data_IF_338328554011
#
_entry.id   IF_338328554011
#
_cell.length_a   1.000
_cell.length_b   1.000
_cell.length_c   1.000
_cell.angle_alpha   90.00
_cell.angle_beta   90.00
_cell.angle_gamma   90.00
#
_symmetry.space_group_name_H-M   'P 1'
#
loop_
_entity.id
_entity.type
_entity.pdbx_description
1 polymer ?
#
# COMPACT_ATOMS: atom_id res chain seq x y z
N UNK A 1 -13.16 12.20 33.26
CA UNK A 1 -12.80 11.06 31.99
C UNK A 1 -11.82 10.07 33.11
N UNK A 2 -12.39 9.17 34.07
CA UNK A 2 -11.47 8.75 35.08
C UNK A 2 -11.24 7.25 33.86
N UNK A 3 -10.29 7.30 33.28
CA UNK A 3 -9.71 5.56 33.06
C UNK A 3 -9.68 4.75 34.46
N UNK A 4 -10.56 3.72 34.40
CA UNK A 4 -11.00 2.87 35.57
C UNK A 4 -9.65 2.16 35.45
N UNK A 5 -9.16 2.53 36.51
CA UNK A 5 -7.60 1.44 36.79
C UNK A 5 -8.07 0.10 36.49
N UNK A 6 -8.94 -0.67 36.63
CA UNK A 6 -9.58 -1.68 36.27
C UNK A 6 -9.64 -2.38 35.06
N UNK A 7 -9.50 -1.75 34.41
CA UNK A 7 -9.93 -2.09 32.58
C UNK A 7 -8.36 -2.50 32.27
N UNK A 8 -7.20 -1.75 32.63
CA UNK A 8 -6.02 -2.46 32.23
C UNK A 8 -5.74 -3.68 32.79
N UNK A 9 -6.12 -4.05 34.36
CA UNK A 9 -5.40 -5.01 34.60
C UNK A 9 -6.41 -6.29 34.32
N UNK A 10 -7.92 -5.84 33.81
CA UNK A 10 -8.76 -6.99 33.08
C UNK A 10 -8.33 -7.40 31.64
N UNK A 11 -8.07 -6.66 31.39
CA UNK A 11 -7.04 -6.34 29.85
C UNK A 11 -5.87 -7.54 29.86
N UNK A 12 -4.82 -7.44 30.81
CA UNK A 12 -3.53 -8.06 31.41
C UNK A 12 -4.40 -9.46 31.77
N UNK A 13 -5.25 -9.58 32.41
CA UNK A 13 -5.63 -10.89 33.03
C UNK A 13 -5.75 -11.35 31.64
N UNK A 14 -6.96 -10.94 31.00
CA UNK A 14 -7.40 -11.67 29.68
C UNK A 14 -6.54 -12.19 28.59
N UNK A 15 -5.45 -11.82 28.60
CA UNK A 15 -4.69 -11.66 27.68
C UNK A 15 -3.32 -12.72 28.40
N UNK A 16 -3.57 -13.23 29.95
CA UNK A 16 -2.13 -14.02 30.54
C UNK A 16 -1.01 -13.29 30.89
N UNK A 17 -1.03 -11.90 30.66
CA UNK A 17 0.35 -11.25 31.24
C UNK A 17 0.08 -10.49 32.81
N UNK A 18 -0.45 -11.07 33.50
CA UNK A 18 -0.45 -10.81 35.24
C UNK A 18 0.42 -11.87 35.29
N UNK A 19 1.54 -10.80 36.78
CA UNK A 19 2.24 -12.32 37.47
C UNK A 19 1.76 -13.10 38.35
N UNK A 20 2.13 -14.25 38.40
CA UNK A 20 1.29 -15.20 39.16
C UNK A 20 0.74 -14.72 40.44
N UNK A 21 1.35 -13.58 41.53
CA UNK A 21 0.94 -13.34 42.45
C UNK A 21 0.31 -12.27 41.98
N UNK A 22 -0.16 -11.49 41.51
CA UNK A 22 -1.12 -10.41 40.80
C UNK A 22 -2.08 -10.97 40.12
N UNK A 23 -2.41 -12.06 39.71
CA UNK A 23 -3.44 -12.86 38.84
C UNK A 23 -4.10 -13.49 40.24
N UNK A 24 -3.35 -14.41 41.21
CA UNK A 24 -4.09 -14.99 42.48
C UNK A 24 -4.53 -14.08 43.14
N UNK A 25 -4.15 -12.54 43.49
CA UNK A 25 -4.73 -11.88 44.20
C UNK A 25 -6.27 -11.74 43.36
N UNK A 26 -5.90 -10.75 42.18
CA UNK A 26 -7.18 -10.97 41.20
C UNK A 26 -8.19 -11.65 41.02
N UNK A 27 -7.94 -13.25 41.14
CA UNK A 27 -8.65 -14.29 41.42
C UNK A 27 -9.67 -14.42 42.79
N UNK A 28 -8.48 -13.29 43.73
CA UNK A 28 -9.76 -13.88 45.03
C UNK A 28 -10.85 -12.57 44.86
N UNK A 29 -10.13 -11.01 44.23
CA UNK A 29 -11.11 -10.18 43.92
C UNK A 29 -12.17 -10.06 43.41
N UNK A 30 -12.22 -10.98 41.95
CA UNK A 30 -13.25 -11.58 41.28
C UNK A 30 -14.54 -12.70 42.03
N UNK A 31 -14.25 -13.29 43.44
CA UNK A 31 -14.97 -14.26 44.01
C UNK A 31 -15.34 -13.03 45.29
N UNK A 32 -14.86 -12.00 45.93
CA UNK A 32 -15.58 -11.03 46.81
C UNK A 32 -16.15 -10.12 46.09
N UNK A 33 -15.67 -9.61 44.28
CA UNK A 33 -16.80 -8.50 44.03
C UNK A 33 -17.08 -8.91 43.29
N UNK A 34 -18.53 -9.03 43.12
CA UNK A 34 -19.58 -9.50 42.10
C UNK A 34 -19.61 -8.20 41.10
N UNK A 35 -19.61 -7.02 41.26
CA UNK A 35 -19.27 -6.01 39.94
C UNK A 35 -17.87 -6.28 38.87
N UNK A 36 -17.08 -6.57 39.60
CA UNK A 36 -15.44 -7.03 38.88
C UNK A 36 -15.99 -7.73 37.88
N UNK A 37 -16.37 -8.89 38.96
CA UNK A 37 -16.66 -10.33 37.37
C UNK A 37 -17.99 -10.18 36.55
N UNK A 38 -18.49 -9.16 36.94
CA UNK A 38 -19.81 -8.81 35.49
C UNK A 38 -18.80 -7.61 34.67
N UNK A 39 -18.27 -7.34 35.16
CA UNK A 39 -16.98 -6.54 34.05
C UNK A 39 -16.22 -7.49 33.14
N UNK A 40 -15.56 -8.56 33.89
CA UNK A 40 -14.91 -9.56 33.20
C UNK A 40 -15.71 -10.12 32.26
N UNK A 41 -16.73 -10.54 33.03
CA UNK A 41 -17.93 -11.50 31.68
C UNK A 41 -18.47 -10.93 30.72
N UNK A 42 -18.59 -9.36 30.94
CA UNK A 42 -19.00 -8.71 29.90
C UNK A 42 -17.87 -8.49 28.63
N UNK A 43 -16.75 -8.48 29.01
CA UNK A 43 -15.11 -7.96 28.23
C UNK A 43 -15.06 -9.69 27.60
N UNK A 44 -15.34 -10.69 28.45
CA UNK A 44 -15.43 -12.21 28.02
C UNK A 44 -16.06 -12.24 26.77
N UNK A 45 -17.66 -11.73 26.93
CA UNK A 45 -18.33 -12.19 25.52
C UNK A 45 -18.56 -10.82 24.50
N UNK A 46 -17.87 -10.13 24.88
CA UNK A 46 -17.29 -9.34 23.76
C UNK A 46 -16.10 -9.62 23.08
N UNK A 47 -15.04 -10.15 23.48
CA UNK A 47 -14.14 -11.07 22.73
C UNK A 47 -14.53 -12.14 22.05
N UNK A 48 -15.82 -12.99 23.02
CA UNK A 48 -16.13 -14.21 22.16
C UNK A 48 -17.26 -13.40 20.24
N UNK A 49 -17.85 -12.58 20.84
CA UNK A 49 -18.65 -11.71 19.34
C UNK A 49 -17.83 -11.20 18.16
N UNK A 50 -16.48 -10.95 18.59
CA UNK A 50 -15.31 -10.55 17.82
C UNK A 50 -15.12 -11.65 16.96
N UNK A 51 -14.60 -12.70 17.86
CA UNK A 51 -14.18 -13.54 17.57
C UNK A 51 -15.19 -14.61 15.97
N UNK A 52 -16.39 -14.57 16.34
CA UNK A 52 -17.23 -15.33 15.87
C UNK A 52 -17.58 -14.27 14.82
N UNK A 53 -17.38 -12.98 14.36
CA UNK A 53 -17.73 -12.21 13.43
C UNK A 53 -16.55 -12.64 12.68
N UNK A 54 -15.20 -12.06 13.11
CA UNK A 54 -13.93 -12.78 12.64
C UNK A 54 -14.04 -14.05 11.72
N UNK A 55 -14.17 -15.36 12.03
CA UNK A 55 -14.66 -16.66 11.87
C UNK A 55 -15.53 -16.39 10.85
N UNK A 56 -16.87 -15.59 10.69
CA UNK A 56 -17.96 -15.80 9.92
C UNK A 56 -17.24 -14.66 8.69
N UNK A 57 -16.53 -13.51 8.90
CA UNK A 57 -16.15 -13.22 7.17
C UNK A 57 -14.96 -13.83 6.90
N UNK A 58 -14.44 -14.84 7.58
CA UNK A 58 -13.35 -15.40 7.18
C UNK A 58 -13.92 -16.74 6.26
N UNK A 59 -15.02 -17.29 6.63
CA UNK A 59 -15.71 -18.11 5.72
C UNK A 59 -16.11 -17.75 4.51
N UNK A 60 -16.86 -16.74 4.68
CA UNK A 60 -17.39 -15.90 3.49
C UNK A 60 -16.26 -15.70 2.49
N UNK A 61 -15.24 -15.47 2.93
CA UNK A 61 -14.24 -14.78 2.09
C UNK A 61 -13.69 -16.28 1.79
N UNK A 62 -13.60 -17.47 2.18
CA UNK A 62 -13.39 -18.62 1.87
C UNK A 62 -14.31 -19.23 0.63
N UNK A 63 -15.43 -19.46 0.78
CA UNK A 63 -16.69 -19.83 0.11
C UNK A 63 -16.17 -19.06 -1.13
N UNK A 64 -16.16 -17.60 -1.01
CA UNK A 64 -16.04 -16.91 -2.43
C UNK A 64 -14.90 -17.52 -3.06
N UNK A 65 -13.32 -17.91 -2.27
CA UNK A 65 -12.77 -18.22 -3.14
C UNK A 65 -12.77 -19.88 -3.79
N UNK A 66 -13.61 -20.61 -2.85
CA UNK A 66 -13.88 -21.66 -3.52
C UNK A 66 -14.76 -21.93 -5.02
N UNK A 67 -15.77 -20.64 -5.24
CA UNK A 67 -16.68 -21.07 -6.25
C UNK A 67 -15.36 -20.99 -7.31
N UNK A 68 -15.76 -22.00 -7.87
CA UNK A 68 -15.24 -22.30 -9.24
C UNK A 68 -14.64 -20.81 -10.52
N UNK A 69 -13.77 -20.03 -10.48
CA UNK A 69 -13.90 -19.31 -11.53
C UNK A 69 -15.09 -19.14 -12.45
N UNK A 70 -15.85 -18.70 -12.24
CA UNK A 70 -17.05 -18.54 -13.44
C UNK A 70 -16.78 -18.54 -14.14
N UNK A 71 -17.51 -19.45 -15.14
CA UNK A 71 -16.81 -19.51 -17.01
C UNK A 71 -16.83 -18.41 -17.06
N UNK A 72 -15.47 -17.60 -17.52
CA UNK A 72 -15.34 -16.75 -18.70
C UNK A 72 -16.20 -16.88 -19.78
N UNK A 73 -17.55 -16.29 -19.97
CA UNK A 73 -18.38 -16.14 -21.15
C UNK A 73 -17.36 -16.14 -21.99
N UNK A 74 -16.52 -17.34 -22.84
CA UNK A 74 -15.83 -16.79 -24.25
C UNK A 74 -16.95 -15.86 -25.03
N UNK A 75 -16.87 -14.68 -24.68
CA UNK A 75 -17.48 -14.03 -26.22
C UNK A 75 -16.72 -14.24 -27.47
N UNK A 76 -17.30 -14.77 -27.69
CA UNK A 76 -16.88 -15.35 -29.80
C UNK A 76 -16.56 -13.93 -29.71
N UNK A 77 -14.75 -14.35 -30.34
CA UNK A 77 -14.34 -12.54 -30.67
C UNK A 77 -15.51 -12.51 -32.16
N UNK A 78 -16.04 -13.65 -32.34
CA UNK A 78 -16.15 -13.09 -34.45
C UNK A 78 -18.51 -12.58 -33.55
N UNK A 79 -19.07 -12.24 -32.99
CA UNK A 79 -20.23 -11.79 -32.81
C UNK A 79 -20.14 -10.79 -32.00
N UNK A 80 -19.28 -9.80 -31.11
CA UNK A 80 -18.44 -8.81 -31.25
C UNK A 80 -18.06 -8.25 -32.32
N UNK A 81 -17.41 -8.66 -33.56
CA UNK A 81 -17.21 -7.94 -34.90
C UNK A 81 -18.52 -7.79 -35.87
N UNK A 82 -19.46 -8.70 -35.36
CA UNK A 82 -21.05 -8.76 -35.99
C UNK A 82 -21.50 -7.48 -35.52
N UNK A 83 -21.74 -7.42 -33.91
CA UNK A 83 -22.05 -6.33 -33.55
C UNK A 83 -21.78 -5.19 -33.51
N UNK A 84 -20.23 -4.56 -34.32
CA UNK A 84 -19.69 -3.27 -34.43
C UNK A 84 -20.11 -3.14 -35.62
N UNK A 85 -20.13 -4.03 -36.92
CA UNK A 85 -20.54 -3.76 -38.19
C UNK A 85 -21.96 -3.65 -38.01
N UNK A 86 -22.60 -3.96 -37.86
CA UNK A 86 -24.09 -4.06 -37.14
C UNK A 86 -24.18 -2.18 -37.07
N UNK A 87 -23.31 -2.30 -36.07
CA UNK A 87 -23.72 -0.76 -35.66
C UNK A 87 -23.13 -0.03 -36.61
N UNK A 88 -22.35 0.06 -37.05
CA UNK A 88 -21.46 1.12 -38.12
C UNK A 88 -22.28 1.46 -39.61
N UNK A 89 -22.87 -0.14 -39.48
CA UNK A 89 -24.01 -0.09 -40.74
C UNK A 89 -25.24 0.98 -40.41
N UNK A 90 -25.68 0.54 -39.02
CA UNK A 90 -27.05 1.41 -38.50
C UNK A 90 -26.55 3.00 -38.46
N UNK A 91 -25.37 3.39 -37.65
CA UNK A 91 -24.69 4.71 -38.20
C UNK A 91 -24.43 5.26 -39.58
N UNK A 92 -24.23 4.33 -40.39
CA UNK A 92 -24.06 4.85 -41.79
C UNK A 92 -25.70 5.52 -42.17
N UNK A 93 -26.09 4.44 -42.10
CA UNK A 93 -28.07 4.67 -42.52
C UNK A 93 -28.28 5.87 -42.09
N UNK A 94 -27.86 6.09 -40.59
CA UNK A 94 -28.59 7.56 -39.79
C UNK A 94 -27.90 8.49 -40.68
N UNK A 95 -27.05 8.62 -40.67
CA UNK A 95 -25.77 9.68 -41.44
C UNK A 95 -26.83 9.96 -42.94
N UNK A 96 -27.03 8.87 -43.61
CA UNK A 96 -27.88 8.85 -44.88
C UNK A 96 -28.71 9.58 -45.04
N UNK A 97 -29.60 9.10 -44.08
CA UNK A 97 -31.17 9.82 -43.67
C UNK A 97 -30.95 11.38 -43.15
N UNK A 98 -30.16 11.70 -42.33
CA UNK A 98 -29.85 13.16 -41.87
C UNK A 98 -29.38 13.91 -43.03
N UNK A 99 -28.22 14.04 -43.64
CA UNK A 99 -28.03 14.25 -45.02
C UNK A 99 -28.96 14.39 -45.72
N UNK A 100 -30.56 13.90 -46.24
CA UNK A 100 -31.20 14.03 -46.90
C UNK A 100 -32.04 15.37 -45.98
N UNK A 101 -31.66 16.15 -44.79
CA UNK A 101 -32.45 16.69 -44.22
C UNK A 101 -32.30 18.25 -44.30
N UNK A 102 -31.01 18.58 -44.53
CA UNK A 102 -29.93 19.82 -44.73
C UNK A 102 -30.95 20.33 -45.87
N UNK A 103 -31.55 21.51 -45.98
CA UNK A 103 -32.06 22.68 -46.88
C UNK A 103 -32.49 23.80 -45.46
N UNK A 104 -32.02 24.06 -45.05
CA UNK A 104 -32.35 25.02 -44.33
C UNK A 104 -31.17 26.22 -44.11
N UNK A 105 -31.34 27.60 -44.36
CA UNK A 105 -30.29 28.27 -44.60
C UNK A 105 -30.11 28.59 -43.05
N UNK A 106 -29.44 29.66 -42.57
CA UNK A 106 -28.29 30.06 -41.35
C UNK A 106 -28.85 31.52 -40.82
N UNK A 107 -29.15 31.18 -39.06
CA UNK A 107 -29.20 32.39 -38.85
C UNK A 107 -27.87 32.49 -37.73
N UNK A 108 -26.94 33.57 -38.07
CA UNK A 108 -25.67 34.04 -37.08
C UNK A 108 -26.68 34.91 -36.05
N UNK A 109 -25.88 34.68 -34.70
CA UNK A 109 -25.81 35.29 -33.98
C UNK A 109 -24.49 35.62 -32.59
N UNK A 110 -23.90 36.29 -32.72
CA UNK A 110 -23.31 37.29 -31.48
C UNK A 110 -22.37 36.12 -30.47
N UNK A 111 -21.33 36.47 -31.18
CA UNK A 111 -20.09 37.23 -29.95
C UNK A 111 -20.77 37.34 -28.43
N UNK A 112 -19.77 36.85 -27.64
CA UNK A 112 -19.69 36.50 -26.24
C UNK A 112 -18.57 36.42 -25.62
N UNK A 113 -17.14 36.72 -25.43
CA UNK A 113 -16.34 36.98 -24.91
C UNK A 113 -16.17 36.94 -23.43
N UNK A 114 -15.84 36.21 -21.97
CA UNK A 114 -15.15 37.51 -20.51
C UNK A 114 -14.27 36.75 -20.93
N UNK A 115 -13.05 37.79 -21.05
CA UNK A 115 -12.61 38.11 -19.96
C UNK A 115 -11.61 37.77 -18.75
N UNK A 116 -10.02 38.31 -19.16
CA UNK A 116 -8.93 37.64 -18.53
C UNK A 116 -8.74 38.21 -17.18
N UNK A 117 -8.86 37.97 -15.98
CA UNK A 117 -8.47 37.76 -14.57
C UNK A 117 -6.85 37.40 -14.42
N UNK A 118 -5.90 37.90 -13.87
CA UNK A 118 -5.12 37.58 -13.68
C UNK A 118 -4.73 37.48 -11.98
N UNK A 119 -3.90 36.89 -11.03
CA UNK A 119 -3.59 37.09 -9.78
C UNK A 119 -1.94 36.92 -9.98
N UNK A 120 -1.44 37.97 -9.74
CA UNK A 120 0.15 38.50 -8.48
C UNK A 120 0.79 37.49 -8.11
N UNK A 121 1.70 37.83 -8.57
CA UNK A 121 3.47 37.15 -8.31
C UNK A 121 3.83 37.88 -6.83
N UNK A 122 3.74 37.52 -5.31
CA UNK A 122 4.66 37.78 -4.60
C UNK A 122 6.20 37.24 -4.83
N UNK A 123 6.66 38.71 -4.64
CA UNK A 123 7.91 38.53 -5.08
C UNK A 123 8.71 37.99 -3.48
N UNK A 124 9.27 36.99 -3.39
CA UNK A 124 10.48 36.76 -1.92
C UNK A 124 11.95 37.10 -1.92
N UNK A 125 12.35 37.38 -0.98
CA UNK A 125 13.56 38.30 -1.07
C UNK A 125 14.74 37.35 -1.07
N UNK A 126 15.88 37.64 -1.82
CA UNK A 126 16.74 36.43 -1.50
C UNK A 126 17.52 36.24 0.07
N UNK A 127 17.58 34.74 -0.01
CA UNK A 127 18.30 34.69 1.33
C UNK A 127 19.75 34.31 0.92
N UNK A 128 20.77 34.72 1.32
CA UNK A 128 22.31 35.23 1.15
C UNK A 128 22.92 33.05 0.96
N UNK A 129 23.30 32.78 0.07
CA UNK A 129 23.95 31.51 -0.17
C UNK A 129 25.03 31.72 1.21
N UNK A 130 24.82 30.45 2.00
CA UNK A 130 25.93 29.85 2.50
C UNK A 130 26.70 28.92 1.92
N UNK A 131 27.94 28.82 1.25
CA UNK A 131 28.91 28.10 0.50
C UNK A 131 29.91 27.58 1.38
N UNK A 132 29.27 26.22 1.18
CA UNK A 132 30.41 25.19 1.82
C UNK A 132 31.55 24.67 1.21
N UNK A 133 32.65 24.71 1.58
CA UNK A 133 33.70 24.85 0.66
C UNK A 133 34.03 22.86 -0.12
N UNK A 134 34.12 22.76 -0.68
CA UNK A 134 34.66 20.95 -1.02
C UNK A 134 35.50 20.69 -0.36
N UNK A 135 35.56 19.53 0.47
CA UNK A 135 36.85 18.82 1.00
C UNK A 135 37.00 18.14 -0.47
N UNK A 136 38.74 18.25 -0.74
CA UNK A 136 38.89 17.06 -2.02
C UNK A 136 38.83 15.63 -1.67
N UNK A 137 37.85 14.86 -2.12
CA UNK A 137 38.00 13.28 -1.90
C UNK A 137 39.49 12.79 -2.75
N UNK A 138 40.23 11.99 -2.43
CA UNK A 138 41.05 11.04 -3.03
C UNK A 138 41.09 10.60 -4.33
N UNK A 139 41.95 11.10 -5.32
CA UNK A 139 41.79 10.42 -6.99
C UNK A 139 42.06 8.62 -6.78
N UNK A 140 40.94 8.08 -6.81
CA UNK A 140 40.82 6.65 -6.88
C UNK A 140 41.22 6.93 -8.60
N UNK A 141 42.22 5.42 -8.81
CA UNK A 141 42.70 5.78 -10.28
C UNK A 141 41.91 4.99 -11.08
N UNK A 142 42.04 5.11 -12.59
CA UNK A 142 40.87 4.58 -13.33
C UNK A 142 41.64 2.84 -13.68
N UNK A 143 40.47 2.42 -13.25
CA UNK A 143 40.39 1.40 -13.40
C UNK A 143 39.79 0.83 -15.01
N UNK A 144 40.75 -0.56 -15.83
CA UNK A 144 40.20 -0.53 -17.05
C UNK A 144 39.05 -1.39 -17.25
N UNK A 145 37.93 -0.47 -17.94
CA UNK A 145 36.65 -1.07 -18.67
C UNK A 145 36.94 -2.47 -19.54
N UNK A 146 36.68 -3.60 -19.37
CA UNK A 146 36.19 -4.47 -19.64
C UNK A 146 34.85 -4.59 -20.22
N UNK A 147 34.93 -5.68 -21.42
CA UNK A 147 33.22 -5.33 -21.89
C UNK A 147 32.20 -5.56 -21.05
N UNK A 148 31.39 -4.69 -20.60
CA UNK A 148 30.34 -4.75 -19.72
C UNK A 148 29.36 -5.77 -20.74
N UNK A 149 29.16 -7.43 -19.89
CA UNK A 149 27.95 -8.13 -20.28
C UNK A 149 26.46 -7.07 -20.27
N UNK A 150 25.59 -7.41 -21.32
CA UNK A 150 24.65 -6.53 -21.15
C UNK A 150 23.41 -7.10 -20.05
N UNK A 151 23.90 -5.95 -19.33
CA UNK A 151 23.16 -5.90 -17.61
C UNK A 151 21.77 -6.42 -17.96
N UNK A 152 21.08 -7.27 -16.99
CA UNK A 152 20.19 -7.65 -17.22
C UNK A 152 19.29 -6.51 -16.60
N UNK A 153 17.99 -5.57 -16.89
CA UNK A 153 17.11 -4.61 -16.96
C UNK A 153 16.73 -5.16 -15.42
N UNK A 154 17.69 -4.66 -13.53
CA UNK A 154 17.06 -5.12 -12.60
C UNK A 154 15.85 -4.15 -12.13
N UNK A 155 16.15 -3.03 -12.49
CA UNK A 155 14.81 -1.83 -12.41
C UNK A 155 14.12 -2.16 -12.92
N UNK A 156 13.47 -3.07 -14.13
CA UNK A 156 12.55 -3.03 -14.83
C UNK A 156 12.21 -4.82 -14.01
N UNK A 157 12.66 -5.31 -13.68
CA UNK A 157 12.25 -6.47 -12.80
C UNK A 157 11.72 -6.59 -11.32
N UNK A 158 12.56 -5.29 -10.99
CA UNK A 158 11.77 -4.78 -9.75
C UNK A 158 10.34 -4.36 -10.05
N UNK A 159 10.50 -3.54 -10.82
CA UNK A 159 8.85 -2.52 -10.43
C UNK A 159 7.60 -3.80 -10.83
N UNK A 160 8.30 -5.12 -12.13
CA UNK A 160 7.34 -5.90 -12.36
C UNK A 160 6.94 -6.80 -11.44
N UNK A 161 8.03 -7.25 -10.49
CA UNK A 161 7.68 -7.92 -9.38
C UNK A 161 7.37 -7.24 -8.03
N UNK A 162 7.33 -5.62 -8.23
CA UNK A 162 6.87 -4.93 -6.80
C UNK A 162 5.06 -4.82 -6.69
N UNK A 163 5.12 -5.28 -4.92
CA UNK A 163 3.55 -5.37 -4.72
C UNK A 163 2.61 -4.41 -4.64
N UNK A 164 1.91 -3.55 -5.11
CA UNK A 164 1.26 -2.52 -4.26
C UNK A 164 0.55 -2.86 -3.41
N UNK A 165 0.74 -1.32 -2.07
CA UNK A 165 0.04 -1.97 -0.52
C UNK A 165 -1.13 -2.34 -0.87
N UNK A 166 -2.03 -3.14 -0.65
CA UNK A 166 -3.41 -3.51 0.29
C UNK A 166 -3.97 -2.02 1.09
N UNK A 167 -4.08 -1.11 0.22
CA UNK A 167 -5.12 -0.16 1.39
C UNK A 167 -6.52 -0.82 1.34
N UNK A 168 -6.71 -1.20 3.27
CA UNK A 168 -7.48 -1.68 3.34
C UNK A 168 -8.45 -0.54 3.41
N UNK A 169 -9.91 -0.35 2.84
CA UNK A 169 -10.38 0.94 3.32
C UNK A 169 -11.17 0.39 4.88
N UNK A 170 -10.70 0.75 5.73
CA UNK A 170 -11.47 0.11 6.65
C UNK A 170 -12.68 1.05 7.00
N UNK A 171 -13.17 0.68 6.66
CA UNK A 171 -14.78 1.35 7.04
C UNK A 171 -15.07 1.62 8.43
N UNK A 172 -14.88 3.01 8.94
CA UNK A 172 -14.79 3.32 10.33
C UNK A 172 -16.17 3.74 10.57
N UNK A 173 -17.04 2.91 10.90
CA UNK A 173 -18.54 3.46 11.65
C UNK A 173 -18.73 4.80 12.49
N UNK A 174 -17.74 5.10 12.44
CA UNK A 174 -17.42 6.52 13.85
C UNK A 174 -16.96 7.40 12.98
N UNK A 175 -18.31 7.94 13.79
CA UNK A 175 -18.75 9.84 13.25
C UNK A 175 -17.33 11.02 13.77
N UNK A 176 -16.06 10.28 13.66
CA UNK A 176 -14.90 11.18 13.83
C UNK A 176 -14.94 12.03 12.56
N UNK A 177 -15.72 13.12 12.67
CA UNK A 177 -15.00 14.29 11.02
C UNK A 177 -13.91 14.54 11.10
N UNK A 178 -13.07 14.20 11.24
CA UNK A 178 -11.30 14.22 11.67
C UNK A 178 -10.45 12.97 10.35
N UNK A 179 -10.53 13.29 9.21
CA UNK A 179 -10.07 12.33 8.06
C UNK A 179 -8.38 11.62 8.76
N UNK A 180 -8.14 10.94 9.78
CA UNK A 180 -6.82 10.30 10.20
C UNK A 180 -6.07 11.01 9.20
N UNK A 181 -4.85 11.63 9.01
CA UNK A 181 -3.57 11.80 8.78
C UNK A 181 -3.30 10.36 7.24
N UNK A 182 -3.03 9.28 8.11
CA UNK A 182 -3.17 8.27 6.93
C UNK A 182 -3.78 7.99 6.39
N UNK A 183 -5.09 8.13 6.53
CA UNK A 183 -6.34 8.32 5.47
C UNK A 183 -5.97 8.93 4.19
N UNK A 184 -5.59 10.30 4.71
CA UNK A 184 -5.12 11.33 3.48
C UNK A 184 -3.85 11.03 3.26
N UNK A 185 -2.83 10.21 3.72
CA UNK A 185 -1.49 9.89 3.29
C UNK A 185 -1.93 8.61 2.02
N UNK A 186 -2.76 7.47 2.67
CA UNK A 186 -3.47 6.44 1.58
C UNK A 186 -4.24 7.02 0.41
N UNK A 187 -5.33 8.04 0.23
CA UNK A 187 -5.82 8.60 -1.10
C UNK A 187 -4.61 9.28 -1.74
N UNK A 188 -3.33 10.27 -0.97
CA UNK A 188 -2.57 10.42 -1.83
C UNK A 188 -1.76 9.82 -2.88
N UNK A 189 -1.21 8.82 -1.78
CA UNK A 189 -0.58 7.42 -2.38
C UNK A 189 -1.39 6.93 -3.61
N UNK A 190 -2.44 6.83 -3.71
CA UNK A 190 -3.47 6.23 -5.10
C UNK A 190 -4.05 7.54 -5.95
N UNK A 191 -3.62 8.28 -5.43
CA UNK A 191 -3.67 9.68 -6.75
C UNK A 191 -2.14 9.75 -7.44
N UNK A 192 -0.83 8.99 -6.90
CA UNK A 192 0.20 9.01 -7.41
C UNK A 192 0.96 9.99 -6.74
N UNK A 193 0.47 10.89 -5.63
CA UNK A 193 0.89 12.00 -5.02
C UNK A 193 1.76 11.57 -3.58
N UNK A 194 2.92 10.85 -4.31
CA UNK A 194 4.15 9.90 -3.44
C UNK A 194 4.53 11.37 -2.50
N UNK A 195 4.93 12.05 -2.65
CA UNK A 195 5.61 13.28 -1.93
C UNK A 195 4.80 13.93 -0.76
N UNK A 196 3.07 14.12 -1.64
CA UNK A 196 2.95 14.68 -0.36
C UNK A 196 2.35 13.29 0.52
N UNK A 197 2.23 12.16 -0.27
CA UNK A 197 2.13 10.55 0.76
C UNK A 197 3.27 11.04 2.08
N UNK A 198 4.21 10.89 2.02
CA UNK A 198 5.36 10.99 2.87
C UNK A 198 4.96 12.64 3.85
N UNK A 199 4.73 13.45 3.06
CA UNK A 199 4.96 14.44 4.28
C UNK A 199 3.55 14.69 4.97
N UNK A 200 2.06 13.67 4.80
CA UNK A 200 1.66 13.73 5.62
C UNK A 200 1.99 12.11 6.73
N UNK A 201 2.62 11.15 6.65
CA UNK A 201 2.84 10.46 7.26
C UNK A 201 4.18 10.71 7.92
N UNK A 202 4.87 12.27 7.63
CA UNK A 202 5.58 12.48 9.08
C UNK A 202 5.27 13.24 10.15
N UNK A 203 3.53 13.35 9.48
CA UNK A 203 3.22 13.84 10.67
C UNK A 203 2.09 13.05 11.23
N UNK A 204 2.11 11.55 11.43
CA UNK A 204 1.33 10.61 11.65
C UNK A 204 1.50 10.05 13.28
N UNK A 205 1.02 10.11 13.80
CA UNK A 205 1.01 9.42 15.37
C UNK A 205 1.47 7.96 15.52
N UNK A 206 2.05 8.04 16.56
CA UNK A 206 3.07 6.63 16.92
C UNK A 206 1.40 5.16 17.26
N UNK A 207 0.72 5.39 17.41
CA UNK A 207 -0.46 4.44 17.05
C UNK A 207 -0.19 3.63 16.36
N UNK A 208 0.03 4.37 14.85
CA UNK A 208 0.09 3.57 13.42
C UNK A 208 1.28 4.04 12.94
N UNK A 209 2.42 3.78 13.59
CA UNK A 209 4.05 3.73 13.40
C UNK A 209 3.89 2.84 12.05
N UNK A 210 3.60 1.38 12.31
CA UNK A 210 4.15 0.46 11.29
C UNK A 210 3.36 0.34 10.09
N UNK A 211 1.83 1.05 9.61
CA UNK A 211 1.06 1.07 8.87
C UNK A 211 1.91 2.55 8.14
N UNK A 212 1.96 3.37 8.89
CA UNK A 212 3.06 4.41 8.30
C UNK A 212 4.18 4.31 7.79
N UNK A 213 5.19 3.92 8.02
CA UNK A 213 6.12 2.83 7.83
C UNK A 213 6.33 2.10 6.25
N UNK A 214 4.95 1.30 6.15
CA UNK A 214 4.82 0.05 5.18
C UNK A 214 4.34 1.49 4.19
N UNK A 215 3.41 2.65 3.98
CA UNK A 215 2.93 3.05 3.06
C UNK A 215 3.95 4.09 2.43
N UNK A 216 5.28 4.30 3.76
CA UNK A 216 5.86 5.24 2.91
C UNK A 216 7.48 4.69 2.46
N UNK A 217 7.72 3.26 2.97
CA UNK A 217 8.43 2.37 2.13
C UNK A 217 7.84 2.55 0.33
N UNK A 218 6.83 2.02 0.38
CA UNK A 218 5.74 1.83 -0.95
C UNK A 218 5.83 3.39 -2.00
N UNK A 219 5.89 4.36 -1.31
CA UNK A 219 6.09 6.12 -1.34
C UNK A 219 7.41 6.01 -1.95
N UNK A 220 8.27 6.33 -1.20
CA UNK A 220 9.57 5.99 -1.34
C UNK A 220 10.44 5.43 -3.18
N UNK A 221 9.61 4.07 -2.91
CA UNK A 221 9.62 3.04 -4.07
C UNK A 221 9.36 3.60 -5.30
N UNK A 222 8.45 4.03 -5.12
CA UNK A 222 7.75 4.39 -6.56
C UNK A 222 8.72 6.17 -6.66
N UNK A 223 9.37 6.82 -6.20
CA UNK A 223 10.12 7.27 -6.17
C UNK A 223 11.75 7.63 -6.51
N UNK A 224 11.88 6.21 -6.69
CA UNK A 224 12.96 5.85 -6.58
C UNK A 224 14.09 5.53 -5.62
N UNK A 225 13.62 6.03 -4.56
CA UNK A 225 14.89 6.10 -3.41
C UNK A 225 14.92 4.68 -2.73
N UNK A 226 14.87 3.90 -3.21
CA UNK A 226 15.44 2.64 -3.17
C UNK A 226 15.83 2.53 -1.73
N UNK A 227 17.06 2.96 -1.54
CA UNK A 227 17.99 2.79 -0.27
C UNK A 227 16.89 3.35 1.43
N UNK A 228 16.15 4.22 0.88
CA UNK A 228 15.58 4.81 1.86
C UNK A 228 14.35 3.77 2.13
N UNK A 229 13.89 3.32 1.29
CA UNK A 229 12.44 2.33 1.12
C UNK A 229 13.01 0.91 2.02
N UNK A 230 14.23 0.58 1.03
CA UNK A 230 15.42 -0.93 2.32
C UNK A 230 15.07 -0.66 3.46
N UNK A 231 15.58 0.66 4.15
CA UNK A 231 15.63 1.13 5.58
C UNK A 231 14.37 0.99 6.70
N UNK A 232 13.12 1.20 5.70
CA UNK A 232 11.76 1.32 6.18
C UNK A 232 11.16 -0.09 6.28
N UNK A 233 11.03 -0.74 5.27
CA UNK A 233 11.15 -2.53 4.84
C UNK A 233 11.87 -3.39 5.97
N UNK A 234 13.19 -3.05 6.09
CA UNK A 234 13.81 -3.58 7.16
C UNK A 234 13.12 -3.28 8.49
N UNK A 235 12.84 -2.08 8.53
CA UNK A 235 12.27 -1.85 10.26
C UNK A 235 11.05 -2.39 10.79
N UNK A 236 10.33 -2.93 9.43
CA UNK A 236 8.98 -3.49 9.50
C UNK A 236 9.59 -5.16 9.94
N UNK A 237 10.11 -5.62 9.35
CA UNK A 237 11.12 -6.72 9.36
C UNK A 237 11.38 -7.32 10.82
N UNK A 238 12.03 -6.54 11.34
CA UNK A 238 12.59 -6.29 13.04
C UNK A 238 11.80 -6.30 13.77
N UNK A 239 10.69 -5.86 13.28
CA UNK A 239 9.69 -5.00 14.48
C UNK A 239 9.01 -6.42 14.55
N UNK A 240 8.97 -7.02 13.58
CA UNK A 240 8.53 -8.70 14.08
C UNK A 240 6.74 -8.27 13.41
N UNK A 241 6.44 -7.44 12.78
CA UNK A 241 4.77 -7.22 12.77
C UNK A 241 4.26 -7.99 12.07
N UNK A 242 2.82 -8.44 12.75
CA UNK A 242 2.23 -9.22 12.28
C UNK A 242 1.61 -9.36 11.20
N UNK A 243 1.02 -8.10 10.85
CA UNK A 243 0.84 -7.54 9.45
C UNK A 243 1.85 -7.66 8.71
N UNK A 244 2.27 -7.23 8.27
CA UNK A 244 3.87 -6.54 7.64
C UNK A 244 4.93 -7.31 7.37
N UNK A 245 5.21 -7.80 8.07
CA UNK A 245 6.28 -8.94 8.26
C UNK A 245 6.52 -9.64 6.61
N UNK A 246 5.56 -10.25 5.96
CA UNK A 246 6.23 -11.01 5.09
C UNK A 246 5.94 -10.02 3.50
N UNK A 247 5.12 -9.13 3.52
CA UNK A 247 5.13 -8.29 2.44
C UNK A 247 6.25 -7.35 2.43
N UNK A 248 6.55 -6.71 3.77
CA UNK A 248 7.82 -6.04 4.03
C UNK A 248 9.66 -6.76 3.57
N UNK A 249 9.27 -8.09 4.00
CA UNK A 249 10.43 -9.10 3.60
C UNK A 249 10.54 -9.03 2.26
N UNK A 250 8.86 -9.06 1.33
CA UNK A 250 9.52 -9.27 -0.03
C UNK A 250 9.44 -7.67 -0.69
N UNK A 251 9.12 -6.83 -0.72
CA UNK A 251 9.57 -5.53 -0.54
C UNK A 251 10.85 -4.92 -0.46
N UNK A 252 11.73 -5.44 0.79
CA UNK A 252 12.70 -4.98 1.15
C UNK A 252 14.04 -6.21 -0.60
N UNK A 253 13.57 -7.20 -0.36
CA UNK A 253 14.46 -8.05 -1.47
C UNK A 253 14.02 -7.20 -3.35
N UNK A 254 12.89 -6.57 -3.18
CA UNK A 254 12.92 -6.08 -4.39
C UNK A 254 13.15 -4.73 -4.40
N UNK A 255 13.45 -3.71 -3.22
CA UNK A 255 14.09 -2.77 -3.13
C UNK A 255 15.45 -3.21 -3.43
N UNK A 256 15.99 -4.57 -3.12
CA UNK A 256 17.95 -4.68 -3.17
C UNK A 256 17.97 -5.01 -4.88
N UNK A 257 17.05 -5.83 -5.00
CA UNK A 257 17.08 -5.70 -6.53
C UNK A 257 16.92 -4.82 -7.93
N UNK A 258 16.04 -3.62 -7.16
CA UNK A 258 16.37 -2.18 -7.93
C UNK A 258 17.42 -1.53 -7.90
N UNK A 259 18.59 -1.27 -6.57
CA UNK A 259 19.95 -1.50 -6.38
C UNK A 259 20.70 -2.01 -6.91
N UNK A 260 20.84 -2.52 -7.90
CA UNK A 260 21.46 -3.55 -8.21
C UNK A 260 22.24 -2.42 -8.99
N UNK A 261 24.64 -1.91 -8.96
CA UNK A 261 25.21 -3.43 -8.24
C UNK A 261 24.86 -3.23 -6.70
N UNK A 262 24.80 -2.07 -6.39
CA UNK A 262 25.79 -1.27 -4.73
C UNK A 262 24.96 -2.55 -3.73
N UNK A 263 23.51 -3.46 -4.03
CA UNK A 263 23.39 -4.02 -2.70
C UNK A 263 22.85 -5.79 -3.11
N UNK A 264 23.83 -6.55 -4.80
CA UNK A 264 23.96 -7.58 -5.16
C UNK A 264 24.01 -8.35 -3.87
N UNK A 265 25.07 -8.66 -2.58
CA UNK A 265 24.98 -9.36 -1.66
C UNK A 265 24.10 -9.55 -0.55
N UNK A 266 23.69 -8.37 -0.46
CA UNK A 266 21.86 -8.15 0.98
C UNK A 266 20.52 -9.26 -0.07
N UNK A 267 20.77 -9.01 -1.34
CA UNK A 267 19.82 -9.40 -2.33
C UNK A 267 20.06 -10.76 -2.37
N UNK A 268 21.61 -11.35 -2.79
CA UNK A 268 21.04 -12.71 -3.20
C UNK A 268 20.91 -13.85 -1.45
N UNK A 269 21.50 -13.11 -0.56
CA UNK A 269 21.00 -13.43 0.82
C UNK A 269 20.21 -14.25 1.05
N UNK A 270 19.52 -12.60 1.04
CA UNK A 270 18.27 -13.06 1.36
C UNK A 270 17.29 -13.76 0.38
N UNK A 271 16.96 -13.62 -1.03
CA UNK A 271 17.22 -14.68 -2.33
C UNK A 271 16.55 -16.01 -1.91
N UNK A 272 18.01 -16.49 -1.69
CA UNK A 272 18.46 -17.93 -1.46
C UNK A 272 17.47 -18.41 0.44
N UNK A 273 17.84 -17.38 1.12
CA UNK A 273 16.95 -17.92 2.13
C UNK A 273 15.42 -18.06 1.95
N UNK A 274 14.78 -17.02 1.19
CA UNK A 274 13.33 -17.22 0.55
C UNK A 274 13.32 -18.74 -0.34
N UNK A 275 14.00 -19.20 -0.96
CA UNK A 275 14.59 -19.88 -2.02
C UNK A 275 14.58 -21.62 -0.95
N UNK A 276 15.13 -21.29 0.21
CA UNK A 276 14.83 -22.29 0.91
C UNK A 276 13.81 -22.78 1.87
N UNK A 277 13.22 -21.82 2.09
CA UNK A 277 12.00 -21.85 3.03
C UNK A 277 10.34 -22.20 2.04
N UNK A 278 9.82 -23.12 1.68
CA UNK A 278 8.85 -23.76 1.09
C UNK A 278 7.58 -23.27 1.56
N UNK A 279 7.37 -22.97 2.78
CA UNK A 279 6.14 -22.48 3.89
C UNK A 279 6.38 -21.11 3.74
N UNK A 280 7.25 -19.97 3.14
CA UNK A 280 6.99 -18.84 3.12
C UNK A 280 6.13 -18.49 2.27
N UNK A 281 5.19 -17.22 2.31
CA UNK A 281 4.01 -17.05 1.38
C UNK A 281 4.62 -16.04 0.04
N UNK A 282 5.61 -15.90 -0.23
CA UNK A 282 6.04 -15.05 -1.05
C UNK A 282 7.40 -17.08 -1.60
N UNK A 283 7.24 -17.90 -1.80
CA UNK A 283 8.32 -18.47 -2.31
C UNK A 283 7.73 -18.69 -3.68
N UNK A 284 6.81 -18.99 -4.16
CA UNK A 284 6.63 -18.76 -5.71
C UNK A 284 6.75 -18.09 -6.43
N UNK A 285 6.50 -16.78 -6.35
CA UNK A 285 7.16 -15.39 -6.53
C UNK A 285 8.63 -15.06 -6.43
N UNK A 286 9.36 -16.06 -5.47
CA UNK A 286 10.37 -16.19 -5.22
C UNK A 286 11.33 -16.67 -6.93
N UNK A 287 10.45 -18.09 -7.02
CA UNK A 287 10.92 -19.10 -8.05
C UNK A 287 10.25 -18.61 -9.66
N UNK A 288 9.72 -17.60 -9.27
CA UNK A 288 9.35 -16.89 -10.61
C UNK A 288 9.95 -15.71 -10.81
N UNK A 289 10.37 -14.93 -10.06
CA UNK A 289 12.10 -14.04 -10.48
C UNK A 289 12.59 -14.64 -10.29
N UNK A 290 13.61 -15.68 -10.26
CA UNK A 290 14.68 -16.57 -10.31
C UNK A 290 14.62 -16.96 -11.99
N UNK A 291 13.43 -17.55 -12.67
CA UNK A 291 13.11 -17.77 -14.20
C UNK A 291 13.45 -17.03 -14.80
N UNK A 292 12.79 -15.49 -14.38
CA UNK A 292 13.63 -14.09 -14.77
C UNK A 292 14.40 -13.74 -15.28
N UNK A 293 15.05 -13.96 -14.11
CA UNK A 293 16.47 -13.28 -13.83
C UNK A 293 17.62 -14.20 -14.52
N UNK A 294 17.39 -15.03 -15.03
CA UNK A 294 18.20 -16.55 -15.90
C UNK A 294 17.65 -15.89 -17.40
N UNK A 295 16.41 -15.48 -17.71
CA UNK A 295 16.74 -15.07 -19.14
C UNK A 295 17.23 -13.90 -19.86
#
# INVERSE_FOLDING_TARGET
MSTHPSEKLIQNYLRGQLPADERDQFEKQLKTDPALAEEVAQQLAELAAAEQLIASETRAWMQEWQKPAQPVFRVNRFGWLAAIAAGALLLIAAIYLFRQSEAVPQEQADQTTPAVEKPIVNEVPPVPAVEPKPQPAPAEKPVATTPKPATPNYLAEARQYFQEPVLSDIRRTGTDNNVSLIRQAQAAYAATDYQRTLDLLAQTDSLRQQSATFLEAHAMFHLNRFAAAETSFEKLVVQNSRQFRYPAEWGLLICRLANFPNRQQAFQQQFEALLNNPQHPYFEQAKNLENALKK
#
